data_IF_834026651800
#
_entry.id   IF_834026651800
#
_cell.length_a   1.000
_cell.length_b   1.000
_cell.length_c   1.000
_cell.angle_alpha   90.00
_cell.angle_beta   90.00
_cell.angle_gamma   90.00
#
_symmetry.space_group_name_H-M   'P 1'
#
loop_
_entity.id
_entity.type
_entity.pdbx_description
1 polymer ?
#
# COMPACT_ATOMS: atom_id res chain seq x y z
N UNK A 1 -10.04 23.36 -19.01
CA UNK A 1 -8.88 24.47 -18.23
C UNK A 1 -9.23 24.00 -16.68
N UNK A 2 -8.07 23.85 -16.52
CA UNK A 2 -8.45 23.61 -14.82
C UNK A 2 -7.57 25.10 -14.01
N UNK A 3 -7.43 25.86 -14.58
CA UNK A 3 -6.38 27.12 -14.26
C UNK A 3 -7.31 28.03 -13.68
N UNK A 4 -7.22 28.57 -12.18
CA UNK A 4 -8.02 29.30 -11.56
C UNK A 4 -9.77 28.63 -11.49
N UNK A 5 -9.64 27.45 -10.92
CA UNK A 5 -10.89 26.60 -10.38
C UNK A 5 -10.59 26.42 -9.16
N UNK A 6 -11.37 27.14 -8.73
CA UNK A 6 -11.07 26.56 -6.65
C UNK A 6 -12.23 25.31 -6.62
N UNK A 7 -12.02 24.91 -5.95
CA UNK A 7 -12.45 23.57 -4.90
C UNK A 7 -12.32 23.63 -4.23
N UNK A 8 -12.92 23.15 -2.40
CA UNK A 8 -12.92 23.15 -1.15
C UNK A 8 -11.99 24.54 -0.53
N UNK A 9 -10.68 24.04 0.01
CA UNK A 9 -9.60 24.86 0.26
C UNK A 9 -8.69 25.50 -0.78
N UNK A 10 -8.80 24.53 -1.82
CA UNK A 10 -7.68 24.88 -3.01
C UNK A 10 -8.39 25.91 -3.71
N UNK A 11 -7.38 27.18 -3.91
CA UNK A 11 -7.68 28.20 -4.71
C UNK A 11 -7.56 28.03 -5.86
N UNK A 12 -6.62 26.99 -6.33
CA UNK A 12 -6.28 27.23 -7.52
C UNK A 12 -6.08 25.50 -8.01
N UNK A 13 -6.77 24.60 -8.91
CA UNK A 13 -6.55 23.59 -8.71
C UNK A 13 -5.03 23.40 -10.27
N UNK A 14 -4.81 24.14 -10.50
CA UNK A 14 -3.55 23.65 -11.62
C UNK A 14 -2.76 24.16 -10.56
N UNK A 15 -2.56 24.75 -9.29
CA UNK A 15 -1.26 25.16 -8.64
C UNK A 15 -1.79 24.15 -7.07
N UNK A 16 -0.69 24.05 -6.53
CA UNK A 16 -0.50 23.28 -5.19
C UNK A 16 -1.55 24.03 -4.43
N UNK A 17 -2.16 22.51 -3.36
CA UNK A 17 -3.11 23.93 -2.43
C UNK A 17 -2.33 23.65 -1.06
N UNK A 18 -2.77 23.91 -0.07
CA UNK A 18 -2.23 24.65 1.24
C UNK A 18 -3.32 24.63 2.29
N UNK A 19 -3.91 23.95 3.16
CA UNK A 19 -4.43 24.11 4.40
C UNK A 19 -3.71 24.55 5.71
N UNK A 20 -2.57 24.29 5.30
CA UNK A 20 -1.86 25.00 6.67
C UNK A 20 -0.05 25.29 5.96
N UNK A 21 0.25 26.21 6.02
CA UNK A 21 1.70 26.98 5.83
C UNK A 21 2.69 26.80 7.22
N UNK A 22 3.63 26.92 7.06
CA UNK A 22 4.61 26.49 8.10
C UNK A 22 5.69 27.42 7.78
N UNK A 23 6.08 28.20 9.27
CA UNK A 23 6.72 29.66 9.12
C UNK A 23 8.11 28.98 8.83
N UNK A 24 8.35 27.69 8.46
CA UNK A 24 9.75 27.04 7.83
C UNK A 24 9.77 26.30 7.03
N UNK A 25 11.02 26.23 6.29
CA UNK A 25 10.77 24.95 4.98
C UNK A 25 11.60 23.55 5.28
N UNK A 26 10.41 22.77 4.96
CA UNK A 26 10.78 21.21 5.18
C UNK A 26 11.74 20.60 4.15
N UNK A 27 13.25 20.41 3.98
CA UNK A 27 14.04 19.58 3.03
C UNK A 27 13.15 19.13 2.25
N UNK A 28 13.08 18.81 1.11
CA UNK A 28 12.09 17.94 0.24
C UNK A 28 10.37 18.17 0.71
N UNK A 29 9.87 18.43 1.77
CA UNK A 29 9.01 18.58 2.02
C UNK A 29 7.99 20.11 0.94
N UNK A 30 8.95 21.02 1.17
CA UNK A 30 8.27 22.44 1.41
C UNK A 30 7.70 23.21 2.48
N UNK A 31 6.95 24.55 2.48
CA UNK A 31 7.06 25.16 4.10
C UNK A 31 5.39 25.35 4.19
N UNK A 32 4.76 23.76 3.14
CA UNK A 32 3.28 24.11 3.03
C UNK A 32 2.58 22.44 3.46
N UNK A 33 1.63 22.56 3.87
CA UNK A 33 0.57 21.24 3.87
C UNK A 33 -0.19 21.21 2.70
N UNK A 34 -0.20 20.30 1.57
CA UNK A 34 -1.60 20.14 1.00
C UNK A 34 -2.60 19.22 1.39
N UNK A 35 -3.35 19.45 1.51
CA UNK A 35 -4.88 18.69 2.52
C UNK A 35 -5.56 17.50 1.68
N UNK A 36 -4.72 17.65 0.25
CA UNK A 36 -5.49 16.92 -0.94
C UNK A 36 -4.80 15.52 -1.06
N UNK A 37 -3.55 15.89 -0.77
CA UNK A 37 -2.42 14.86 -0.57
C UNK A 37 -2.41 14.54 0.87
N UNK A 38 -2.75 14.93 1.66
CA UNK A 38 -3.06 13.62 2.98
C UNK A 38 -3.89 13.10 2.69
N UNK A 39 -5.48 13.65 2.35
CA UNK A 39 -6.58 13.03 2.10
C UNK A 39 -5.92 11.38 0.84
N UNK A 40 -5.10 11.72 -0.22
CA UNK A 40 -4.89 10.68 -0.54
C UNK A 40 -4.12 9.96 -0.26
N UNK A 41 -3.31 10.29 0.76
CA UNK A 41 -2.51 9.11 1.38
C UNK A 41 -3.25 8.15 2.40
N UNK A 42 -4.01 8.87 3.03
CA UNK A 42 -4.68 8.33 4.00
C UNK A 42 -5.63 7.39 2.87
N UNK A 43 -6.23 8.09 2.15
CA UNK A 43 -6.80 6.96 0.94
C UNK A 43 -6.34 5.75 1.20
N UNK A 44 -5.18 5.79 0.48
CA UNK A 44 -4.49 4.81 -0.23
C UNK A 44 -3.87 3.65 1.08
N UNK A 45 -3.53 4.51 2.27
CA UNK A 45 -3.26 3.73 3.76
C UNK A 45 -4.75 2.85 4.15
N UNK A 46 -5.50 3.25 3.83
CA UNK A 46 -7.20 2.40 3.68
C UNK A 46 -7.24 1.66 2.75
N UNK A 47 -7.25 1.94 1.60
CA UNK A 47 -7.18 0.98 0.78
C UNK A 47 -6.05 0.09 0.49
N UNK A 48 -5.04 -0.53 1.03
CA UNK A 48 -4.06 -0.57 0.94
C UNK A 48 -4.37 -1.97 2.25
N UNK A 49 -4.55 -1.12 3.34
CA UNK A 49 -5.11 -2.25 4.62
C UNK A 49 -6.34 -3.05 4.28
N UNK A 50 -7.35 -2.90 3.41
CA UNK A 50 -8.33 -3.25 3.21
C UNK A 50 -8.41 -4.62 1.87
N UNK A 51 -7.46 -4.34 1.52
CA UNK A 51 -6.83 -5.42 0.13
C UNK A 51 -6.05 -6.60 0.86
N UNK A 52 -4.71 -6.04 1.79
CA UNK A 52 -3.88 -6.97 2.14
C UNK A 52 -4.77 -7.32 3.69
N UNK A 53 -5.60 -6.80 4.06
CA UNK A 53 -6.60 -7.85 4.63
C UNK A 53 -7.42 -9.04 4.57
N UNK A 54 -7.60 -8.96 3.08
CA UNK A 54 -8.27 -10.27 2.50
C UNK A 54 -7.29 -11.43 1.69
N UNK A 55 -6.03 -10.94 1.93
CA UNK A 55 -5.16 -11.99 1.11
C UNK A 55 -4.56 -12.63 2.44
N UNK A 56 -4.33 -14.28 1.84
CA UNK A 56 -3.87 -14.77 2.70
C UNK A 56 -1.99 -14.32 3.11
N UNK A 57 -1.89 -14.53 4.41
CA UNK A 57 -0.74 -13.91 4.88
C UNK A 57 0.87 -14.15 4.00
N UNK A 58 1.50 -13.51 3.09
CA UNK A 58 2.57 -14.22 2.08
C UNK A 58 3.94 -14.69 3.05
N UNK A 59 3.94 -16.06 1.91
CA UNK A 59 5.34 -16.43 3.49
C UNK A 59 6.17 -15.66 3.20
N UNK A 60 6.94 -14.94 4.91
CA UNK A 60 8.03 -14.17 4.72
C UNK A 60 9.07 -14.89 3.62
N UNK A 61 9.71 -14.36 3.17
CA UNK A 61 11.02 -14.97 2.40
C UNK A 61 12.06 -14.54 2.84
N UNK A 62 12.98 -14.96 3.17
CA UNK A 62 14.35 -14.66 4.00
C UNK A 62 15.39 -13.18 3.24
N UNK A 63 15.02 -12.10 4.12
CA UNK A 63 15.36 -10.98 2.90
C UNK A 63 15.15 -10.41 2.80
N UNK A 64 13.63 -10.00 2.24
CA UNK A 64 12.33 -9.44 1.85
C UNK A 64 12.44 -8.67 2.87
N UNK A 65 11.90 -7.42 2.79
CA UNK A 65 11.29 -6.38 3.79
C UNK A 65 9.94 -6.44 4.34
N UNK A 66 10.03 -6.84 5.62
CA UNK A 66 8.58 -6.45 6.40
C UNK A 66 7.55 -5.13 5.64
N UNK A 67 6.60 -6.30 4.84
CA UNK A 67 5.38 -5.78 4.30
C UNK A 67 4.62 -4.66 4.85
N UNK A 68 4.50 -5.55 5.76
CA UNK A 68 3.84 -4.28 7.15
C UNK A 68 4.75 -2.85 6.99
N UNK A 69 6.05 -3.06 7.22
CA UNK A 69 6.42 -1.78 6.81
C UNK A 69 6.42 -1.22 5.84
N UNK A 70 6.62 -1.27 5.28
CA UNK A 70 6.38 -1.01 3.47
C UNK A 70 5.31 -0.50 3.24
N UNK A 71 4.07 -1.14 3.27
CA UNK A 71 3.10 -0.82 4.05
C UNK A 71 2.42 0.38 4.66
N UNK A 72 2.89 0.55 5.80
CA UNK A 72 3.04 1.91 7.24
C UNK A 72 4.09 3.20 6.32
N UNK A 73 5.21 3.08 5.08
CA UNK A 73 5.94 3.70 5.17
C UNK A 73 5.40 4.58 4.10
N UNK A 74 5.34 3.72 2.67
CA UNK A 74 4.57 4.04 1.49
C UNK A 74 4.11 5.25 1.39
N UNK A 75 2.46 5.39 2.47
CA UNK A 75 1.68 6.26 2.02
C UNK A 75 2.20 8.04 2.86
N UNK A 76 3.50 7.32 4.30
CA UNK A 76 4.36 8.72 4.33
C UNK A 76 5.31 9.47 3.49
N UNK A 77 5.96 8.36 2.72
CA UNK A 77 6.91 8.86 1.73
C UNK A 77 6.13 9.61 0.47
N UNK A 78 4.71 9.15 0.13
CA UNK A 78 4.14 9.49 -0.72
C UNK A 78 3.84 11.16 -0.43
N UNK A 79 3.16 11.58 0.99
CA UNK A 79 2.99 12.60 1.23
C UNK A 79 4.21 13.97 0.65
N UNK A 80 5.26 13.38 1.21
CA UNK A 80 6.51 14.23 1.10
C UNK A 80 6.66 14.55 -0.48
N UNK A 81 6.39 13.52 -1.52
CA UNK A 81 6.96 13.45 -3.05
C UNK A 81 5.79 14.43 -3.17
N UNK A 82 3.88 14.16 -3.03
CA UNK A 82 3.02 14.50 -3.64
C UNK A 82 2.72 16.45 -3.64
N UNK A 83 3.39 16.29 -2.20
CA UNK A 83 2.78 17.96 -1.20
C UNK A 83 3.43 19.03 -2.29
N UNK A 84 4.06 18.81 -3.08
CA UNK A 84 4.62 19.80 -3.92
C UNK A 84 3.61 20.02 -5.36
N UNK A 85 3.17 19.00 -5.54
CA UNK A 85 2.15 18.64 -6.88
C UNK A 85 0.96 19.61 -7.21
N UNK A 86 0.67 19.97 -8.26
CA UNK A 86 -0.52 20.37 -8.33
C UNK A 86 -2.06 19.70 -7.64
N UNK A 87 -3.10 20.32 -6.90
CA UNK A 87 -3.52 20.15 -6.08
C UNK A 87 -4.54 18.93 -7.47
N UNK A 88 -4.91 19.36 -8.47
CA UNK A 88 -5.70 18.39 -9.14
C UNK A 88 -5.48 17.35 -9.30
N UNK A 89 -4.23 16.76 -9.41
CA UNK A 89 -3.26 16.03 -9.58
C UNK A 89 -3.67 14.99 -8.44
N UNK A 90 -3.59 15.57 -7.31
CA UNK A 90 -3.64 14.93 -5.77
C UNK A 90 -5.02 14.27 -6.14
N UNK A 91 -6.04 15.32 -5.91
CA UNK A 91 -7.95 15.28 -5.95
C UNK A 91 -8.08 13.96 -7.05
N UNK A 92 -7.46 14.39 -8.60
CA UNK A 92 -7.72 13.39 -9.53
C UNK A 92 -7.49 11.84 -8.98
N UNK A 93 -6.48 11.54 -8.31
CA UNK A 93 -5.60 10.17 -7.68
C UNK A 93 -6.64 9.81 -6.49
N UNK A 94 -7.05 11.14 -5.81
CA UNK A 94 -7.71 11.04 -4.43
C UNK A 94 -9.44 10.27 -4.74
N UNK A 95 -9.40 11.15 -5.44
CA UNK A 95 -11.20 10.34 -6.26
C UNK A 95 -11.10 8.92 -6.78
N UNK A 96 -10.23 8.62 -7.84
CA UNK A 96 -10.16 7.28 -7.89
C UNK A 96 -9.69 6.31 -7.08
N UNK A 97 -9.07 6.40 -6.13
CA UNK A 97 -8.70 5.57 -4.48
C UNK A 97 -10.15 5.50 -3.94
N UNK A 98 -10.93 6.64 -3.91
CA UNK A 98 -12.45 6.72 -2.92
C UNK A 98 -13.74 5.91 -3.96
N UNK A 99 -13.18 5.50 -5.48
CA UNK A 99 -14.37 4.76 -5.95
C UNK A 99 -13.73 3.62 -5.96
N UNK A 100 -12.61 3.30 -5.80
CA UNK A 100 -12.06 1.79 -5.96
C UNK A 100 -11.92 1.22 -4.80
N UNK A 101 -12.04 2.22 -3.44
CA UNK A 101 -12.66 1.49 -1.88
C UNK A 101 -14.07 1.67 -2.01
N UNK A 102 -14.62 2.06 -2.57
CA UNK A 102 -16.40 2.40 -2.76
C UNK A 102 -16.91 1.07 -3.61
N UNK A 103 -16.04 0.40 -4.55
CA UNK A 103 -16.81 -0.80 -5.16
C UNK A 103 -16.15 -1.53 -4.38
N UNK A 104 -15.46 -1.56 -4.01
CA UNK A 104 -14.59 -2.87 -3.05
C UNK A 104 -15.65 -3.00 -1.36
N UNK A 105 -15.82 -1.90 -0.89
CA UNK A 105 -17.22 -2.05 -0.12
C UNK A 105 -18.29 -2.54 -0.33
N UNK A 106 -19.12 -1.85 -1.51
CA UNK A 106 -20.15 -2.55 -2.39
C UNK A 106 -20.23 -3.94 -2.68
N UNK A 107 -18.97 -4.70 -3.34
CA UNK A 107 -18.95 -5.76 -3.49
C UNK A 107 -18.87 -6.81 -1.91
N UNK A 108 -17.95 -6.63 -0.89
CA UNK A 108 -18.39 -6.84 0.45
C UNK A 108 -19.42 -6.70 0.93
N UNK A 109 -20.08 -5.83 0.54
CA UNK A 109 -21.25 -5.71 1.86
C UNK A 109 -22.77 -6.26 1.10
N UNK A 110 -22.81 -6.51 -0.14
CA UNK A 110 -23.99 -6.31 -1.02
C UNK A 110 -23.58 -7.97 -1.38
N UNK A 111 -22.47 -8.48 -2.13
CA UNK A 111 -21.82 -9.52 -2.80
C UNK A 111 -21.61 -10.92 -2.09
N UNK A 112 -20.88 -10.41 -0.88
CA UNK A 112 -20.86 -11.47 -0.26
C UNK A 112 -21.36 -11.61 1.00
N UNK A 113 -21.52 -13.06 1.11
CA UNK A 113 -22.64 -13.53 2.52
C UNK A 113 -21.49 -14.01 3.62
N UNK A 114 -20.97 -13.33 4.57
CA UNK A 114 -19.75 -13.59 5.43
C UNK A 114 -19.87 -14.70 6.22
N UNK A 115 -21.15 -15.24 6.42
CA UNK A 115 -21.65 -16.35 7.47
C UNK A 115 -21.15 -17.77 6.22
N UNK A 116 -21.55 -17.63 4.99
CA UNK A 116 -21.32 -18.63 4.42
C UNK A 116 -19.60 -18.65 3.78
N UNK A 117 -19.06 -17.90 4.08
CA UNK A 117 -17.55 -17.54 3.66
C UNK A 117 -16.94 -17.79 4.65
N UNK A 118 -17.50 -17.71 6.24
CA UNK A 118 -17.08 -18.21 7.37
C UNK A 118 -16.60 -19.55 7.72
N UNK A 119 -18.65 -20.29 7.30
CA UNK A 119 -18.53 -21.41 7.34
C UNK A 119 -17.85 -21.94 6.70
N UNK A 120 -17.36 -21.66 5.05
CA UNK A 120 -16.31 -22.40 3.97
C UNK A 120 -14.93 -22.41 4.40
N UNK A 121 -14.48 -21.62 5.52
CA UNK A 121 -13.06 -21.17 5.92
C UNK A 121 -12.92 -22.07 7.04
N UNK A 122 -14.19 -22.74 7.93
CA UNK A 122 -13.83 -23.15 9.32
C UNK A 122 -13.65 -24.88 8.89
N UNK A 123 -14.76 -25.28 7.48
CA UNK A 123 -14.51 -26.09 7.02
C UNK A 123 -13.38 -26.39 6.17
N UNK A 124 -12.92 -25.60 5.04
CA UNK A 124 -11.13 -25.66 4.57
C UNK A 124 -10.10 -25.86 5.73
N UNK A 125 -10.31 -25.31 6.93
CA UNK A 125 -9.15 -24.91 8.07
C UNK A 125 -9.37 -26.53 8.30
N UNK A 126 -10.74 -26.95 8.67
CA UNK A 126 -10.68 -28.71 8.99
C UNK A 126 -10.21 -29.56 8.12
N UNK A 127 -10.38 -29.49 6.66
CA UNK A 127 -9.92 -30.08 5.70
C UNK A 127 -8.84 -29.71 4.87
N UNK A 128 -7.78 -29.43 5.18
CA UNK A 128 -6.65 -29.05 4.78
C UNK A 128 -6.75 -28.74 3.59
N UNK A 129 -6.77 -28.55 1.74
CA UNK A 129 -6.95 -29.23 0.73
C UNK A 129 -4.95 -28.70 0.04
N UNK A 130 -4.96 -30.10 0.12
CA UNK A 130 -3.22 -30.65 -0.57
C UNK A 130 -2.52 -29.26 -1.73
N UNK A 131 -1.56 -28.28 -1.53
CA UNK A 131 -1.36 -27.95 -2.34
C UNK A 131 -0.78 -28.05 -3.59
N UNK A 132 -1.33 -27.05 -4.56
CA UNK A 132 -1.14 -27.22 -6.14
C UNK A 132 0.65 -27.90 -6.43
N UNK A 133 0.88 -28.51 -7.02
CA UNK A 133 1.80 -29.37 -7.63
C UNK A 133 2.88 -27.72 -7.94
N UNK A 134 2.04 -26.83 -8.17
CA UNK A 134 3.18 -25.66 -8.79
C UNK A 134 3.34 -24.81 -7.51
N UNK A 135 2.80 -24.72 -6.45
CA UNK A 135 2.59 -23.97 -5.34
C UNK A 135 4.05 -24.92 -4.37
N UNK A 136 4.03 -26.09 -4.65
CA UNK A 136 5.02 -26.54 -4.22
C UNK A 136 6.36 -26.37 -5.10
N UNK A 137 6.44 -26.42 -6.23
CA UNK A 137 7.36 -26.02 -6.73
C UNK A 137 8.14 -24.91 -6.62
N UNK A 138 7.49 -23.89 -6.54
CA UNK A 138 7.21 -22.37 -6.02
C UNK A 138 7.95 -22.53 -4.77
N UNK A 139 7.41 -22.71 -4.03
CA UNK A 139 7.89 -22.95 -2.69
C UNK A 139 9.40 -23.62 -2.58
N UNK A 140 9.80 -24.53 -2.62
CA UNK A 140 10.97 -24.98 -3.18
C UNK A 140 11.92 -24.27 -4.26
N UNK A 141 11.34 -24.07 -5.23
CA UNK A 141 12.62 -22.76 -5.64
C UNK A 141 13.02 -21.66 -4.79
N UNK A 142 11.90 -21.28 -3.50
CA UNK A 142 12.13 -20.23 -2.92
C UNK A 142 13.26 -20.74 -1.97
N UNK A 143 12.97 -22.07 -1.51
CA UNK A 143 13.63 -22.46 -0.51
C UNK A 143 15.57 -22.43 -1.08
N UNK A 144 15.55 -23.25 -2.31
CA UNK A 144 17.09 -22.91 -3.03
C UNK A 144 17.55 -21.65 -2.77
N UNK A 145 16.59 -20.71 -3.16
CA UNK A 145 17.58 -19.39 -3.38
C UNK A 145 17.52 -18.73 -2.17
N UNK A 146 16.70 -18.78 -0.72
CA UNK A 146 17.25 -18.65 -0.16
C UNK A 146 18.67 -19.20 0.78
N UNK A 147 18.90 -21.03 0.65
CA UNK A 147 19.90 -21.10 1.07
C UNK A 147 21.19 -20.30 0.09
N UNK A 148 21.14 -20.91 -0.83
CA UNK A 148 22.14 -19.55 -2.24
C UNK A 148 22.70 -18.42 -1.79
N UNK A 149 21.49 -17.63 -1.18
CA UNK A 149 21.86 -16.41 -0.39
C UNK A 149 22.30 -16.71 0.94
N UNK A 150 22.24 -17.69 1.93
CA UNK A 150 22.81 -17.79 2.91
C UNK A 150 24.26 -18.45 2.82
N UNK A 151 24.80 -19.16 1.89
CA UNK A 151 26.00 -19.69 1.79
C UNK A 151 26.62 -18.49 1.03
N UNK A 152 26.24 -18.17 0.28
CA UNK A 152 26.67 -16.77 -0.36
C UNK A 152 27.57 -15.40 1.03
N UNK A 153 26.24 -15.33 1.63
CA UNK A 153 26.75 -14.51 3.03
C UNK A 153 27.96 -15.14 4.09
N UNK A 154 27.93 -16.55 4.35
CA UNK A 154 28.82 -16.98 4.75
C UNK A 154 29.79 -17.16 4.59
N UNK A 155 30.17 -17.34 3.29
CA UNK A 155 31.22 -17.22 2.92
C UNK A 155 31.99 -16.13 2.64
N UNK A 156 31.28 -14.92 2.25
CA UNK A 156 31.94 -13.75 2.80
C UNK A 156 32.06 -13.22 4.25
N UNK A 157 31.63 -13.40 4.82
CA UNK A 157 31.88 -13.69 6.34
C UNK A 157 33.28 -14.60 6.93
N UNK A 158 33.70 -15.64 6.25
CA UNK A 158 34.71 -16.06 6.44
C UNK A 158 35.82 -15.43 5.66
N UNK A 159 36.03 -14.67 4.79
CA UNK A 159 36.79 -14.12 4.09
C UNK A 159 37.42 -12.86 4.45
N UNK A 160 36.50 -12.17 5.52
CA UNK A 160 36.65 -10.70 6.10
C UNK A 160 37.54 -11.19 7.54
N UNK A 161 37.89 -12.16 7.93
CA UNK A 161 38.44 -12.62 9.18
C UNK A 161 39.87 -13.24 8.82
#
# INVERSE_FOLDING_TARGET
DLRGKSFLWAADLAAYDSIVDLPFEIPMYGAHISGFTVLMAISIFFYMRMTTAGQPPQPKQAGMPDMKMIQNFIPFTMLFFFNKFAAGLSLYYLAANLVSIGQMLIIKRYFINEDKILAEIDENVKNPKKKSAFQERLAEMQKEQQKKTKELKSSKGKKKK
#
